data_IF_039992225480
#
_entry.id   IF_039992225480
#
_cell.length_a   1.000
_cell.length_b   1.000
_cell.length_c   1.000
_cell.angle_alpha   90.00
_cell.angle_beta   90.00
_cell.angle_gamma   90.00
#
_symmetry.space_group_name_H-M   'P 1'
#
loop_
_entity.id
_entity.type
_entity.pdbx_description
1 polymer ?
#
# COMPACT_ATOMS: atom_id res chain seq x y z
N UNK A 1 -28.37 -2.49 -1.44
CA UNK A 1 -28.01 -1.22 -2.10
C UNK A 1 -25.98 -0.56 -1.66
N UNK A 2 -25.31 -0.04 -2.21
CA UNK A 2 -24.47 0.34 -1.86
C UNK A 2 -24.30 1.29 -0.94
N UNK A 3 -23.84 1.25 0.36
CA UNK A 3 -23.40 2.07 1.43
C UNK A 3 -22.74 3.61 0.55
N UNK A 4 -23.26 4.67 0.32
CA UNK A 4 -21.96 5.54 -0.48
C UNK A 4 -20.94 5.69 0.49
N UNK A 5 -19.57 5.58 0.39
CA UNK A 5 -18.40 5.59 0.95
C UNK A 5 -18.03 6.61 1.30
N UNK A 6 -18.84 7.58 2.24
CA UNK A 6 -18.89 8.94 2.13
C UNK A 6 -17.31 9.33 2.72
N UNK A 7 -16.46 8.30 3.16
CA UNK A 7 -14.98 8.56 3.15
C UNK A 7 -14.27 8.20 1.95
N UNK A 8 -14.39 7.89 1.19
CA UNK A 8 -13.76 7.31 -0.15
C UNK A 8 -13.05 8.01 -0.54
N UNK A 9 -13.08 9.74 -0.21
CA UNK A 9 -12.36 10.74 -0.55
C UNK A 9 -12.06 11.36 0.52
N UNK A 10 -11.92 11.09 1.42
CA UNK A 10 -11.24 11.67 2.62
C UNK A 10 -9.74 11.52 2.26
N UNK A 11 -9.22 12.41 2.83
CA UNK A 11 -7.63 12.51 2.73
C UNK A 11 -6.51 11.34 2.92
N UNK A 12 -7.09 10.76 4.05
CA UNK A 12 -6.31 9.92 5.36
C UNK A 12 -6.47 8.55 4.15
N UNK A 13 -7.40 8.22 2.80
CA UNK A 13 -7.59 6.95 2.49
C UNK A 13 -7.29 7.55 1.09
N UNK A 14 -7.16 8.75 0.59
CA UNK A 14 -6.74 9.18 -0.54
C UNK A 14 -5.50 8.58 -1.41
N UNK A 15 -5.20 6.96 -1.76
CA UNK A 15 -3.52 6.89 -2.20
C UNK A 15 -3.18 7.59 -3.45
N UNK A 16 -2.02 8.48 -3.05
CA UNK A 16 -1.44 9.64 -4.23
C UNK A 16 0.01 8.46 -4.42
N UNK A 17 0.97 8.91 -5.67
CA UNK A 17 1.92 9.21 -5.94
C UNK A 17 2.71 10.02 -4.59
N UNK A 18 3.68 9.22 -4.14
CA UNK A 18 4.67 9.86 -2.96
C UNK A 18 5.12 11.07 -3.35
N UNK A 19 5.51 12.09 -2.39
CA UNK A 19 5.72 13.58 -2.68
C UNK A 19 7.45 13.40 -3.38
N UNK A 20 8.39 11.60 -2.52
CA UNK A 20 9.57 11.98 -2.78
C UNK A 20 9.98 10.45 -2.30
N UNK A 21 11.25 10.01 -2.92
CA UNK A 21 11.95 8.74 -2.55
C UNK A 21 12.22 8.62 -1.17
N UNK A 22 12.01 9.18 0.10
CA UNK A 22 12.38 8.91 1.35
C UNK A 22 12.75 7.70 1.58
N UNK A 23 13.15 7.18 2.68
CA UNK A 23 14.03 6.13 3.56
C UNK A 23 12.82 5.11 4.03
N UNK A 24 11.78 5.70 4.01
CA UNK A 24 10.23 4.76 4.28
C UNK A 24 10.00 3.58 2.88
N UNK A 25 10.20 4.77 2.16
CA UNK A 25 9.75 4.35 0.38
C UNK A 25 11.14 3.48 -0.10
N UNK A 26 11.86 4.01 0.36
CA UNK A 26 12.68 2.92 -0.22
C UNK A 26 12.78 1.92 0.62
N UNK A 27 13.12 1.61 2.02
CA UNK A 27 12.69 0.63 2.71
C UNK A 27 11.75 -0.64 1.76
N UNK A 28 10.42 0.10 1.76
CA UNK A 28 9.42 -0.75 1.38
C UNK A 28 9.70 -0.98 -0.36
N UNK A 29 10.47 -0.64 -1.03
CA UNK A 29 10.58 -1.04 -2.67
C UNK A 29 12.14 -2.42 -2.07
N UNK A 30 12.74 -2.11 -1.37
CA UNK A 30 13.15 -3.26 -0.90
C UNK A 30 13.12 -4.69 -0.24
N UNK A 31 11.84 -4.29 0.40
CA UNK A 31 11.10 -5.33 1.26
C UNK A 31 10.64 -6.07 -0.12
N UNK A 32 9.81 -5.34 -1.00
CA UNK A 32 8.94 -6.21 -2.19
C UNK A 32 9.85 -6.88 -3.29
N UNK A 33 11.39 -6.49 -2.67
CA UNK A 33 12.50 -7.49 -3.40
C UNK A 33 12.53 -6.48 -5.10
N UNK A 34 12.20 -5.50 -5.19
CA UNK A 34 12.13 -5.18 -6.42
C UNK A 34 13.61 -4.19 -6.83
N UNK A 35 13.98 -3.16 -8.03
CA UNK A 35 14.52 -2.57 -8.17
C UNK A 35 14.08 -1.41 -7.46
N UNK A 36 15.07 -0.27 -7.36
CA UNK A 36 14.74 1.25 -6.70
C UNK A 36 13.63 1.53 -7.56
N UNK A 37 13.11 2.30 -7.15
CA UNK A 37 11.63 2.69 -7.64
C UNK A 37 12.37 4.22 -8.33
N UNK A 38 11.43 4.44 -9.45
CA UNK A 38 11.55 5.54 -10.12
C UNK A 38 10.65 6.51 -10.43
N UNK A 39 10.63 8.06 -10.44
CA UNK A 39 9.31 8.76 -11.24
C UNK A 39 9.57 8.07 -12.70
N UNK A 40 7.85 7.92 -13.07
CA UNK A 40 7.52 7.21 -14.78
C UNK A 40 6.25 8.20 -14.82
N UNK A 41 6.69 8.67 -16.23
CA UNK A 41 5.61 9.87 -16.80
C UNK A 41 4.06 9.00 -16.94
N UNK A 42 2.93 9.26 -17.01
CA UNK A 42 1.91 8.78 -17.44
C UNK A 42 1.42 9.25 -18.08
N UNK A 43 1.17 8.72 -19.01
CA UNK A 43 1.08 9.17 -20.78
C UNK A 43 -0.11 8.19 -21.26
N UNK A 44 -0.94 8.15 -20.73
CA UNK A 44 -2.67 7.10 -21.39
C UNK A 44 -2.94 7.68 -22.80
N UNK A 45 -3.12 6.30 -23.47
CA UNK A 45 -3.91 6.67 -25.05
C UNK A 45 -5.33 6.87 -24.37
N UNK A 46 -6.18 7.53 -25.56
CA UNK A 46 -7.72 7.70 -25.45
C UNK A 46 -8.16 6.34 -25.67
N UNK A 47 -7.91 5.16 -25.59
CA UNK A 47 -8.33 4.14 -25.23
C UNK A 47 -8.31 3.41 -24.34
N UNK A 48 -7.54 3.56 -23.43
CA UNK A 48 -6.52 3.08 -22.61
C UNK A 48 -7.94 2.86 -21.11
N UNK A 49 -7.76 1.88 -20.27
CA UNK A 49 -8.79 1.19 -19.78
C UNK A 49 -8.37 1.59 -18.13
N UNK A 50 -9.06 1.97 -17.25
CA UNK A 50 -8.39 2.17 -16.20
C UNK A 50 -8.20 0.98 -14.94
N UNK A 51 -7.35 0.75 -14.66
CA UNK A 51 -7.26 -0.59 -13.82
C UNK A 51 -6.74 -1.54 -14.74
N UNK A 52 -6.35 -1.31 -15.69
CA UNK A 52 -6.19 -2.25 -16.94
C UNK A 52 -4.91 -2.66 -17.75
N UNK A 53 -3.67 -2.30 -16.64
CA UNK A 53 -2.38 -2.06 -17.37
C UNK A 53 -1.62 -3.11 -18.40
N UNK A 54 -2.41 -4.47 -18.22
CA UNK A 54 -1.49 -5.70 -19.18
C UNK A 54 -2.12 -5.28 -20.32
N UNK A 55 -3.82 -5.25 -20.39
CA UNK A 55 -4.20 -4.65 -21.84
C UNK A 55 -4.12 -3.34 -22.39
N UNK A 56 -3.74 -2.66 -21.41
CA UNK A 56 -3.03 -1.15 -22.06
C UNK A 56 -1.44 -1.23 -22.95
N UNK A 57 -1.20 -1.50 -21.66
CA UNK A 57 0.40 -2.13 -22.77
C UNK A 57 0.52 -3.06 -23.77
N UNK A 58 0.13 -4.25 -24.08
CA UNK A 58 -0.03 -4.98 -24.80
C UNK A 58 -1.14 -4.10 -26.20
N UNK A 59 -1.76 -3.19 -25.81
CA UNK A 59 -2.42 -2.67 -27.38
C UNK A 59 -1.15 -1.63 -27.72
N UNK A 60 -0.45 -0.90 -26.46
CA UNK A 60 0.49 -0.07 -27.28
C UNK A 60 1.78 -0.92 -27.78
N UNK A 61 2.43 -2.33 -27.02
CA UNK A 61 3.11 -2.87 -27.84
C UNK A 61 2.62 -3.22 -29.23
N UNK A 62 1.47 -3.77 -29.27
CA UNK A 62 0.83 -4.13 -30.60
C UNK A 62 0.79 -2.54 -32.02
N UNK A 63 1.12 -1.71 -31.55
CA UNK A 63 0.65 -0.42 -32.09
C UNK A 63 1.89 0.11 -32.58
N UNK A 64 3.11 0.07 -31.22
CA UNK A 64 4.26 1.51 -31.49
C UNK A 64 5.46 0.29 -31.10
N UNK A 65 5.31 -1.01 -30.90
CA UNK A 65 6.30 -1.54 -30.36
C UNK A 65 7.02 -1.70 -29.15
N UNK A 66 8.05 -1.68 -28.72
CA UNK A 66 8.22 -1.79 -26.96
C UNK A 66 8.46 -3.12 -26.35
N UNK A 67 8.65 -2.93 -25.15
CA UNK A 67 7.98 -4.03 -24.60
C UNK A 67 7.75 -3.86 -23.05
N UNK A 68 6.95 -4.63 -22.65
CA UNK A 68 6.08 -4.71 -20.88
C UNK A 68 7.09 -4.76 -20.27
N UNK A 69 7.49 -3.78 -19.19
CA UNK A 69 7.89 -4.08 -17.76
C UNK A 69 7.31 -3.97 -16.41
N UNK A 70 7.74 -5.07 -16.02
CA UNK A 70 6.68 -5.65 -14.73
C UNK A 70 7.26 -4.78 -13.27
N UNK A 71 6.75 -4.63 -12.47
CA UNK A 71 6.59 -4.31 -11.34
C UNK A 71 5.76 -3.83 -10.11
N UNK A 72 5.82 -2.89 -9.20
CA UNK A 72 5.10 -1.86 -8.50
C UNK A 72 4.99 -0.92 -8.57
N UNK A 73 3.93 -0.78 -8.92
CA UNK A 73 3.24 1.16 -8.85
C UNK A 73 3.11 1.25 -7.27
N UNK A 74 3.65 2.43 -6.34
CA UNK A 74 4.18 3.05 -5.05
C UNK A 74 2.91 4.62 -4.99
N UNK A 75 2.16 3.90 -4.19
CA UNK A 75 1.01 4.80 -3.67
C UNK A 75 0.81 5.10 -2.52
N UNK A 76 0.94 5.98 -1.47
CA UNK A 76 0.46 6.13 -0.14
C UNK A 76 -0.59 7.50 0.29
N UNK A 77 -0.88 6.86 1.24
CA UNK A 77 -2.07 7.91 1.60
C UNK A 77 -1.42 8.03 3.58
N UNK A 78 -1.30 9.06 4.47
CA UNK A 78 -0.76 9.10 5.37
C UNK A 78 -1.22 7.76 6.55
N UNK A 79 -1.97 6.87 6.10
CA UNK A 79 -2.03 5.34 6.84
C UNK A 79 -1.10 4.18 6.75
N UNK A 80 -0.57 4.12 5.27
CA UNK A 80 0.50 3.24 4.66
C UNK A 80 0.47 3.32 3.42
N UNK A 81 1.53 2.56 2.74
CA UNK A 81 2.27 2.77 1.58
C UNK A 81 1.35 1.27 1.23
N UNK A 82 0.58 1.71 -0.25
CA UNK A 82 0.59 0.59 -0.96
C UNK A 82 1.25 0.52 -2.11
N UNK A 83 1.77 -0.98 -2.58
CA UNK A 83 2.46 -1.51 -3.68
C UNK A 83 1.58 -2.69 -4.43
N UNK A 84 0.75 -1.63 -5.81
CA UNK A 84 0.20 -2.75 -6.36
C UNK A 84 0.78 -2.75 -7.39
N UNK A 85 1.06 -4.44 -8.10
CA UNK A 85 1.46 -4.86 -9.14
C UNK A 85 0.95 -4.22 -10.38
N UNK A 86 1.58 -3.92 -11.21
CA UNK A 86 1.41 -3.03 -12.28
C UNK A 86 2.77 -3.57 -13.69
N UNK A 87 2.16 -3.24 -14.73
CA UNK A 87 3.43 -3.40 -16.31
C UNK A 87 2.83 -1.97 -16.93
N UNK A 88 4.60 -0.74 -16.99
CA UNK A 88 4.57 0.02 -17.31
C UNK A 88 5.34 -0.77 -19.06
N UNK A 89 5.25 0.13 -20.12
CA UNK A 89 5.36 -0.04 -20.99
C UNK A 89 6.42 0.92 -21.67
N UNK A 90 7.77 -0.14 -22.11
CA UNK A 90 8.93 0.42 -22.49
C UNK A 90 8.95 0.75 -24.22
N UNK A 91 9.12 1.69 -24.58
CA UNK A 91 9.21 2.29 -25.87
C UNK A 91 10.25 1.90 -26.50
N UNK A 92 10.54 1.43 -27.78
CA UNK A 92 12.14 1.70 -27.97
C UNK A 92 12.93 2.38 -28.03
N UNK A 93 12.79 3.59 -27.37
CA UNK A 93 13.82 4.40 -26.97
C UNK A 93 14.13 4.24 -25.81
N UNK A 94 13.36 3.62 -25.08
CA UNK A 94 14.02 3.25 -23.37
C UNK A 94 13.42 3.12 -22.02
N UNK A 95 12.66 4.58 -22.54
CA UNK A 95 12.43 5.17 -21.75
C UNK A 95 10.62 4.89 -20.63
N UNK A 96 10.82 3.86 -19.34
CA UNK A 96 9.58 3.47 -19.12
C UNK A 96 8.25 4.61 -19.00
N UNK A 97 7.28 4.10 -19.37
CA UNK A 97 5.90 5.43 -19.53
C UNK A 97 4.86 4.72 -18.69
N UNK A 98 3.95 5.25 -18.23
CA UNK A 98 2.45 4.03 -18.13
C UNK A 98 1.55 4.53 -18.89
N UNK A 99 1.01 3.92 -19.62
CA UNK A 99 -0.05 4.06 -20.55
C UNK A 99 -1.21 4.15 -19.60
N UNK A 100 -1.84 3.48 -18.46
CA UNK A 100 -2.83 3.37 -17.70
C UNK A 100 -3.56 4.69 -16.98
N UNK A 101 -4.45 5.04 -17.21
CA UNK A 101 -5.06 6.32 -16.84
C UNK A 101 -5.01 6.16 -15.12
N UNK A 102 -4.61 7.32 -14.25
CA UNK A 102 -4.35 7.01 -13.21
C UNK A 102 -5.71 7.64 -12.43
N UNK A 103 -6.59 7.68 -11.70
CA UNK A 103 -7.79 8.56 -10.67
C UNK A 103 -7.39 9.19 -10.35
N UNK A 104 -6.35 9.63 -9.79
CA UNK A 104 -5.98 10.93 -9.62
C UNK A 104 -5.44 11.80 -10.75
N UNK A 105 -5.58 11.52 -11.70
CA UNK A 105 -5.23 12.47 -12.83
C UNK A 105 -3.70 12.92 -12.51
N UNK A 106 -2.66 12.53 -12.05
CA UNK A 106 -1.40 12.55 -12.18
C UNK A 106 -0.31 12.22 -13.41
N UNK A 107 0.47 13.36 -13.46
CA UNK A 107 1.48 12.69 -14.81
C UNK A 107 2.73 12.16 -14.67
N UNK A 108 2.99 11.52 -13.45
CA UNK A 108 3.44 10.78 -12.91
C UNK A 108 3.37 9.91 -11.78
N UNK A 109 3.36 8.56 -11.65
CA UNK A 109 4.00 7.80 -11.05
C UNK A 109 5.27 7.63 -10.52
N UNK A 110 5.30 6.50 -9.38
CA UNK A 110 6.55 6.34 -8.62
C UNK A 110 5.97 4.46 -8.91
N UNK A 111 7.43 3.92 -9.91
CA UNK A 111 7.09 2.87 -9.96
C UNK A 111 8.45 1.76 -9.65
N UNK A 112 8.35 0.37 -9.26
CA UNK A 112 9.77 -0.11 -8.50
C UNK A 112 9.68 -1.36 -9.64
N UNK A 113 10.64 -1.18 -10.88
CA UNK A 113 10.83 -2.65 -11.55
C UNK A 113 10.78 -3.23 -10.71
N UNK A 114 10.84 -5.07 -11.19
CA UNK A 114 11.06 -6.47 -10.65
C UNK A 114 11.31 -6.94 -11.56
N UNK A 115 12.79 -7.71 -11.35
CA UNK A 115 13.71 -8.06 -12.56
C UNK A 115 13.26 -9.88 -12.33
N UNK A 116 12.49 -10.49 -11.27
CA UNK A 116 12.08 -11.43 -11.19
C UNK A 116 10.82 -11.89 -12.52
N UNK A 117 10.38 -10.98 -12.81
CA UNK A 117 9.22 -10.52 -13.87
C UNK A 117 9.78 -10.75 -14.98
N UNK A 118 10.00 -11.74 -15.90
CA UNK A 118 10.22 -11.31 -17.32
C UNK A 118 9.20 -10.78 -18.54
N UNK A 119 9.63 -9.97 -19.27
CA UNK A 119 8.90 -8.99 -19.76
C UNK A 119 7.57 -9.86 -20.90
N UNK A 120 7.42 -10.95 -20.71
CA UNK A 120 6.31 -11.99 -21.28
C UNK A 120 5.33 -12.50 -19.99
N UNK A 121 5.86 -12.38 -18.88
CA UNK A 121 4.93 -12.68 -17.89
C UNK A 121 3.38 -12.19 -18.04
N UNK A 122 2.96 -13.67 -17.49
CA UNK A 122 1.32 -13.97 -17.91
C UNK A 122 0.95 -12.62 -16.76
N UNK A 123 0.26 -11.46 -16.66
CA UNK A 123 -0.68 -10.96 -15.72
C UNK A 123 -1.74 -11.35 -14.89
N UNK A 124 -2.05 -12.32 -15.13
CA UNK A 124 -3.36 -12.98 -14.91
C UNK A 124 -2.53 -13.70 -13.03
N UNK A 125 -1.40 -14.43 -13.29
CA UNK A 125 -0.54 -14.91 -12.11
C UNK A 125 0.13 -13.83 -11.34
N UNK A 126 -0.19 -12.76 -11.43
CA UNK A 126 0.26 -11.38 -10.89
C UNK A 126 0.25 -12.01 -9.11
N UNK A 127 1.48 -11.63 -8.06
CA UNK A 127 1.27 -11.61 -6.95
C UNK A 127 0.61 -10.92 -6.40
N UNK A 128 -0.10 -10.82 -4.97
CA UNK A 128 -1.17 -9.83 -4.28
C UNK A 128 -0.01 -8.94 -4.33
N UNK A 129 -1.17 -7.44 -3.88
CA UNK A 129 -0.53 -5.99 -3.60
C UNK A 129 -0.28 -6.28 -2.21
N UNK A 130 0.64 -5.58 -1.78
CA UNK A 130 1.60 -5.44 -0.49
C UNK A 130 1.31 -4.24 0.00
N UNK A 131 1.00 -4.05 1.52
CA UNK A 131 0.82 -2.78 2.22
C UNK A 131 2.17 -2.70 3.09
N UNK A 132 2.23 -1.54 3.51
CA UNK A 132 3.43 -1.49 4.66
C UNK A 132 2.55 -0.17 5.49
N UNK A 133 2.18 -0.44 6.81
CA UNK A 133 1.38 0.55 7.77
C UNK A 133 2.70 1.44 7.91
N UNK A 134 2.07 2.90 8.64
CA UNK A 134 3.03 3.84 8.10
C UNK A 134 2.39 4.60 10.07
N UNK A 135 1.25 3.94 10.41
CA UNK A 135 0.70 4.04 11.62
C UNK A 135 2.16 3.23 12.43
N UNK A 136 2.23 4.31 13.56
CA UNK A 136 3.11 3.56 14.77
C UNK A 136 2.76 2.64 15.49
N UNK A 137 3.73 1.65 15.69
CA UNK A 137 3.31 0.27 16.19
C UNK A 137 3.37 -0.06 17.51
N UNK A 138 3.25 -0.71 18.79
CA UNK A 138 3.02 -0.62 19.82
C UNK A 138 5.27 0.12 20.43
N UNK A 139 5.91 -1.17 19.78
CA UNK A 139 6.99 -1.14 19.93
C UNK A 139 7.79 0.44 19.37
N UNK A 140 7.21 0.86 18.16
CA UNK A 140 7.84 2.32 17.92
C UNK A 140 7.24 3.31 18.85
N UNK A 141 6.04 3.68 18.99
CA UNK A 141 5.46 4.25 20.07
C UNK A 141 6.41 4.28 21.62
N UNK A 142 6.66 2.98 21.72
CA UNK A 142 7.33 2.69 23.20
C UNK A 142 8.79 3.26 23.01
N UNK A 143 9.28 3.19 21.92
CA UNK A 143 10.60 3.40 21.40
C UNK A 143 10.40 4.86 20.99
N UNK A 144 9.86 6.30 21.09
CA UNK A 144 9.57 7.15 21.12
C UNK A 144 9.40 7.26 22.70
N UNK A 145 8.31 7.16 23.43
CA UNK A 145 7.97 7.17 24.82
C UNK A 145 9.42 7.07 25.76
N UNK A 146 10.31 6.12 25.18
CA UNK A 146 11.47 5.81 26.31
C UNK A 146 12.73 6.58 25.72
N UNK A 147 12.46 7.66 24.67
CA UNK A 147 13.43 8.67 23.98
C UNK A 147 13.04 9.99 24.56
N UNK A 148 11.46 10.38 24.85
CA UNK A 148 11.05 11.03 25.32
C UNK A 148 11.22 11.50 27.15
N UNK A 149 11.67 10.17 27.46
CA UNK A 149 11.89 10.36 29.12
C UNK A 149 12.81 11.17 29.86
N UNK A 150 13.05 11.58 31.11
CA UNK A 150 14.48 12.22 31.80
C UNK A 150 15.05 10.94 31.96
N UNK A 151 16.36 11.57 32.29
CA UNK A 151 17.46 10.79 32.34
C UNK A 151 17.36 9.26 33.42
N UNK A 152 16.55 10.16 34.39
CA UNK A 152 16.72 9.71 35.41
C UNK A 152 15.76 8.58 35.60
N UNK A 153 14.68 8.57 34.46
CA UNK A 153 13.08 8.17 34.82
C UNK A 153 13.91 7.03 33.44
N UNK A 154 14.47 6.69 32.36
CA UNK A 154 14.58 6.21 31.99
C UNK A 154 15.46 4.99 32.05
N UNK A 155 16.63 5.48 32.86
CA UNK A 155 17.37 4.19 33.94
C UNK A 155 16.99 3.76 34.71
N UNK A 156 15.75 4.36 35.21
CA UNK A 156 14.44 2.95 36.22
C UNK A 156 14.25 2.27 35.46
N UNK A 157 13.64 2.67 34.18
CA UNK A 157 12.55 1.98 33.64
C UNK A 157 13.58 0.60 32.60
N UNK A 158 15.34 1.05 32.65
CA UNK A 158 15.84 -0.01 31.68
C UNK A 158 16.13 -1.19 33.13
N UNK A 159 16.38 -0.39 34.38
CA UNK A 159 16.71 -1.57 35.50
C UNK A 159 14.97 -2.45 35.62
N UNK A 160 14.66 -1.81 35.53
CA UNK A 160 13.73 -2.76 35.90
C UNK A 160 12.95 -3.88 34.41
N UNK A 161 13.29 -3.26 33.42
CA UNK A 161 12.97 -4.50 31.95
C UNK A 161 14.20 -5.51 32.11
N UNK A 162 15.48 -5.07 32.74
CA UNK A 162 16.43 -6.12 33.29
C UNK A 162 16.12 -7.13 33.81
N UNK A 163 15.85 -6.24 35.29
CA UNK A 163 15.14 -7.16 36.66
C UNK A 163 14.47 -8.12 35.84
N UNK A 164 13.84 -8.18 34.88
CA UNK A 164 12.72 -9.13 33.73
C UNK A 164 13.17 -9.83 32.60
N UNK A 165 14.44 -9.73 32.43
CA UNK A 165 15.40 -10.49 31.28
C UNK A 165 14.44 -9.66 30.45
N UNK A 166 13.83 -8.29 29.87
CA UNK A 166 13.08 -7.81 28.63
C UNK A 166 13.98 -6.50 28.29
N UNK A 167 14.07 -6.27 26.78
CA UNK A 167 14.15 -5.36 26.59
C UNK A 167 13.52 -4.08 27.13
N UNK A 168 13.95 -2.92 27.09
CA UNK A 168 13.47 -1.36 27.51
C UNK A 168 12.37 -1.19 26.59
N UNK A 169 12.37 -1.36 25.39
CA UNK A 169 11.07 -0.84 24.19
C UNK A 169 9.81 -2.05 24.55
N UNK A 170 10.30 -3.22 24.52
CA UNK A 170 9.02 -4.20 25.00
C UNK A 170 8.40 -4.19 26.40
N UNK A 171 9.50 -3.69 27.14
CA UNK A 171 9.09 -3.46 28.40
C UNK A 171 7.93 -1.97 28.55
N UNK A 172 8.54 -1.30 27.57
CA UNK A 172 7.04 0.08 28.00
C UNK A 172 6.12 -0.19 26.94
N UNK A 173 6.11 -0.72 25.66
CA UNK A 173 5.25 -1.50 24.73
C UNK A 173 3.91 -2.05 25.37
N UNK A 174 4.49 -3.10 26.87
CA UNK A 174 3.49 -3.99 27.26
C UNK A 174 2.75 -3.20 28.22
N UNK A 175 2.91 -1.70 28.55
CA UNK A 175 2.35 -0.78 29.63
C UNK A 175 1.57 0.00 29.11
N UNK A 176 2.14 0.47 27.25
CA UNK A 176 1.45 1.35 26.66
C UNK A 176 -0.21 1.01 26.64
N UNK A 177 -1.05 1.92 27.00
CA UNK A 177 -2.60 1.60 26.02
C UNK A 177 -2.67 1.06 24.59
N UNK A 178 -3.67 0.39 24.49
CA UNK A 178 -3.48 -0.38 23.02
C UNK A 178 -3.80 1.05 22.37
N UNK A 179 -3.87 1.42 21.27
CA UNK A 179 -4.29 2.16 20.31
C UNK A 179 -5.64 1.91 19.35
N UNK A 180 -6.52 2.23 19.48
CA UNK A 180 -7.48 1.78 18.45
C UNK A 180 -7.48 2.25 17.46
N UNK A 181 -6.58 3.23 16.94
CA UNK A 181 -5.90 3.21 15.79
C UNK A 181 -4.70 2.29 15.12
N UNK A 182 -4.18 2.27 15.64
CA UNK A 182 -3.12 0.60 15.03
C UNK A 182 -4.30 -0.36 14.72
N UNK A 183 -5.04 -0.86 15.71
CA UNK A 183 -5.95 -1.89 15.54
C UNK A 183 -6.92 -1.36 14.29
N UNK A 184 -7.43 -0.42 14.42
CA UNK A 184 -8.35 -0.38 13.48
C UNK A 184 -7.52 -0.27 11.73
N UNK A 185 -6.63 0.15 11.93
CA UNK A 185 -5.27 0.27 10.39
C UNK A 185 -5.30 -1.30 9.91
N UNK A 186 -4.92 -1.69 10.98
CA UNK A 186 -4.49 -3.21 10.78
C UNK A 186 -5.60 -4.48 10.47
N UNK A 187 -7.16 -3.80 10.93
CA UNK A 187 -8.11 -4.62 10.32
C UNK A 187 -8.68 -3.78 8.93
N UNK A 188 -7.90 -3.26 8.75
CA UNK A 188 -8.71 -2.00 7.58
C UNK A 188 -7.53 -2.61 6.19
N UNK A 189 -6.58 -2.77 6.51
CA UNK A 189 -5.33 -3.44 5.72
C UNK A 189 -5.76 -4.50 5.34
N UNK A 190 -5.72 -5.65 6.47
CA UNK A 190 -6.54 -7.10 6.58
C UNK A 190 -7.67 -7.16 5.24
N UNK A 191 -8.78 -6.15 5.39
CA UNK A 191 -9.75 -6.48 4.79
C UNK A 191 -9.73 -6.17 3.32
N UNK A 192 -8.87 -5.25 3.40
CA UNK A 192 -8.28 -4.45 1.65
C UNK A 192 -8.06 -5.70 0.93
N UNK A 193 -6.85 -6.32 2.00
CA UNK A 193 -6.09 -7.70 1.33
C UNK A 193 -7.20 -9.10 0.51
N UNK A 194 -7.67 -8.85 1.80
CA UNK A 194 -9.17 -9.75 1.74
C UNK A 194 -9.78 -9.81 0.55
N UNK A 195 -10.23 -8.36 0.13
CA UNK A 195 -11.39 -7.92 -0.83
C UNK A 195 -10.36 -7.81 -2.32
N UNK A 196 -8.97 -7.90 -2.55
CA UNK A 196 -8.27 -7.61 -3.69
C UNK A 196 -8.25 -9.12 -3.56
N UNK A 197 -7.97 -10.41 -3.26
CA UNK A 197 -8.23 -11.70 -3.08
C UNK A 197 -9.44 -12.16 -4.14
N UNK A 198 -10.48 -11.77 -3.71
CA UNK A 198 -11.75 -12.24 -3.79
C UNK A 198 -11.92 -11.28 -5.30
N UNK A 199 -11.30 -10.07 -5.19
CA UNK A 199 -11.71 -9.77 -7.10
C UNK A 199 -10.43 -10.37 -7.57
N UNK A 200 -9.44 -10.94 -7.75
CA UNK A 200 -8.43 -10.99 -8.47
C UNK A 200 -8.14 -12.82 -9.14
N UNK A 201 -8.70 -13.54 -7.52
CA UNK A 201 -9.08 -15.20 -8.06
C UNK A 201 -9.94 -15.33 -9.11
N UNK A 202 -10.89 -14.86 -9.14
CA UNK A 202 -12.34 -14.80 -10.00
C UNK A 202 -12.20 -14.51 -11.55
N UNK A 203 -10.49 -13.86 -12.09
CA UNK A 203 -10.00 -13.60 -13.23
C UNK A 203 -10.43 -14.63 -14.25
N UNK A 204 -10.26 -15.84 -13.63
CA UNK A 204 -9.36 -17.34 -13.92
C UNK A 204 -10.64 -18.40 -14.03
N UNK A 205 -11.90 -18.19 -13.38
CA UNK A 205 -12.41 -19.51 -13.30
C UNK A 205 -14.20 -19.23 -12.87
N UNK A 206 -14.78 -18.41 -13.55
CA UNK A 206 -16.21 -17.62 -14.02
C UNK A 206 -17.20 -18.10 -13.27
N UNK A 207 -16.48 -18.34 -11.67
CA UNK A 207 -17.55 -18.42 -10.65
C UNK A 207 -18.14 -17.34 -9.93
N UNK A 208 -19.79 -17.44 -9.98
CA UNK A 208 -19.87 -16.65 -9.26
C UNK A 208 -20.21 -15.97 -8.53
N UNK A 209 -19.71 -14.47 -8.18
CA UNK A 209 -19.13 -13.45 -7.20
C UNK A 209 -20.40 -13.82 -5.99
N UNK A 210 -19.21 -14.30 -5.16
CA UNK A 210 -20.06 -14.66 -3.28
C UNK A 210 -20.34 -12.99 -3.39
N UNK A 211 -21.87 -12.24 -3.77
CA UNK A 211 -21.74 -11.21 -3.49
C UNK A 211 -22.13 -10.96 -1.89
N UNK A 212 -22.31 -11.84 -1.42
CA UNK A 212 -22.70 -11.70 -0.01
C UNK A 212 -20.99 -11.40 1.02
N UNK A 213 -19.74 -12.57 0.70
CA UNK A 213 -18.85 -12.33 1.15
C UNK A 213 -18.52 -10.91 0.63
N UNK A 214 -18.27 -10.61 -0.28
CA UNK A 214 -17.75 -9.13 -0.65
C UNK A 214 -18.84 -8.05 -0.53
N UNK A 215 -20.06 -7.83 -0.24
CA UNK A 215 -20.73 -6.64 0.45
C UNK A 215 -20.33 -6.87 1.94
N UNK A 216 -20.35 -8.40 2.44
CA UNK A 216 -20.02 -7.87 4.03
C UNK A 216 -18.48 -7.31 4.57
N UNK A 217 -17.53 -7.58 3.02
CA UNK A 217 -16.28 -7.06 3.78
C UNK A 217 -15.93 -5.11 3.47
N UNK A 218 -17.16 -5.03 2.22
CA UNK A 218 -16.85 -3.54 1.86
C UNK A 218 -17.71 -2.82 3.36
N UNK A 219 -19.00 -3.11 3.95
CA UNK A 219 -19.41 -2.78 4.90
C UNK A 219 -18.38 -3.08 6.22
N UNK A 220 -17.78 -3.45 6.19
CA UNK A 220 -16.83 -3.81 7.08
C UNK A 220 -15.61 -2.86 6.80
N UNK A 221 -15.06 -2.41 5.84
CA UNK A 221 -14.05 -1.41 5.30
C UNK A 221 -14.75 -0.21 5.38
N UNK A 222 -15.89 0.35 5.42
CA UNK A 222 -16.60 1.56 4.96
C UNK A 222 -16.52 1.71 6.93
N UNK A 223 -17.22 1.17 7.85
CA UNK A 223 -17.01 0.86 9.31
C UNK A 223 -15.83 1.14 9.80
N UNK A 224 -14.60 0.57 9.47
CA UNK A 224 -13.26 0.75 9.62
C UNK A 224 -12.63 2.24 9.37
N UNK A 225 -12.88 2.73 8.21
CA UNK A 225 -12.59 4.25 7.54
C UNK A 225 -13.52 5.24 8.74
N UNK A 226 -14.59 4.82 8.81
CA UNK A 226 -15.56 6.02 9.64
C UNK A 226 -14.61 6.39 11.41
N UNK A 227 -14.09 4.75 11.66
CA UNK A 227 -13.31 4.71 12.98
C UNK A 227 -12.25 5.52 12.95
N UNK A 228 -11.24 5.13 12.17
CA UNK A 228 -10.43 5.77 11.51
C UNK A 228 -9.99 7.28 11.74
N UNK A 229 -11.31 7.70 10.66
CA UNK A 229 -10.90 8.98 10.95
C UNK A 229 -11.56 9.97 11.45
N UNK A 230 -12.77 9.09 12.53
CA UNK A 230 -12.59 9.73 13.91
C UNK A 230 -11.60 10.14 15.18
N UNK A 231 -10.67 8.95 15.16
CA UNK A 231 -9.49 8.46 15.66
C UNK A 231 -8.52 9.09 15.17
N UNK A 232 -7.88 9.68 14.03
CA UNK A 232 -7.35 10.39 13.49
C UNK A 232 -7.23 11.38 13.86
N UNK A 233 -8.04 12.54 14.06
CA UNK A 233 -8.12 13.70 14.13
C UNK A 233 -7.37 13.82 15.65
N UNK A 234 -7.69 12.94 16.66
CA UNK A 234 -7.57 12.79 18.23
C UNK A 234 -5.53 12.59 18.32
N UNK A 235 -5.35 11.95 17.23
CA UNK A 235 -3.98 11.25 17.59
C UNK A 235 -2.88 11.66 16.24
N UNK A 236 -3.82 12.72 15.35
CA UNK A 236 -2.14 13.10 14.34
C UNK A 236 -2.77 14.62 15.17
#
# INVERSE_FOLDING_TARGET
MPFPDAFADHPAFVLRTPSGLDEVVADFCLSLGACAASETPVAPTAEAEAGRPDGNVAIRIARDGGTALTGWTIEACPLFLSARFHVAWVPPDGVPTDVTPRADGAAVSLFAPDSRYAPTFHFARRPEDRTRRLVATAPERARLALSQLPASRRLYEEKRAAAKGIDPTTWIAMRLPPSPLEQDVDALLTCMAMRDRLLHHRADCGTQRDRRATDKLEERIAMLRTRIASSWRKEA
#
